data_IF_253553205077
#
_entry.id   IF_253553205077
#
_cell.length_a   1.000
_cell.length_b   1.000
_cell.length_c   1.000
_cell.angle_alpha   90.00
_cell.angle_beta   90.00
_cell.angle_gamma   90.00
#
_symmetry.space_group_name_H-M   'P 1'
#
loop_
_entity.id
_entity.type
_entity.pdbx_description
1 polymer ?
#
# COMPACT_ATOMS: atom_id res chain seq x y z
N UNK A 1 16.30 -14.83 15.40
CA UNK A 1 16.29 -13.68 13.88
C UNK A 1 16.83 -14.29 12.94
N UNK A 2 17.98 -15.47 12.62
CA UNK A 2 17.90 -16.37 11.37
C UNK A 2 16.50 -17.10 11.33
N UNK A 3 15.73 -17.89 11.77
CA UNK A 3 14.37 -18.26 11.77
C UNK A 3 13.39 -17.44 11.08
N UNK A 4 13.67 -16.31 11.44
CA UNK A 4 12.94 -15.06 10.71
C UNK A 4 12.95 -14.56 9.35
N UNK A 5 14.71 -14.65 9.29
CA UNK A 5 15.15 -13.55 7.77
C UNK A 5 14.55 -14.96 6.59
N UNK A 6 14.55 -15.97 7.24
CA UNK A 6 14.34 -17.52 6.22
C UNK A 6 13.05 -17.17 5.59
N UNK A 7 12.01 -17.50 6.81
CA UNK A 7 10.54 -17.90 6.53
C UNK A 7 9.58 -16.38 6.65
N UNK A 8 10.11 -15.36 6.72
CA UNK A 8 9.55 -14.31 7.09
C UNK A 8 10.15 -12.96 5.47
N UNK A 9 11.42 -12.53 5.74
CA UNK A 9 12.26 -11.17 5.83
C UNK A 9 12.21 -11.74 4.02
N UNK A 10 12.96 -12.93 3.97
CA UNK A 10 13.09 -13.19 2.24
C UNK A 10 12.07 -13.42 1.32
N UNK A 11 10.84 -14.36 1.49
CA UNK A 11 9.97 -14.11 0.73
C UNK A 11 9.01 -13.09 0.59
N UNK A 12 9.26 -11.88 1.71
CA UNK A 12 8.97 -10.54 2.03
C UNK A 12 9.03 -9.84 0.85
N UNK A 13 10.95 -9.77 0.83
CA UNK A 13 11.53 -8.95 -0.08
C UNK A 13 11.43 -9.33 -1.75
N UNK A 14 11.33 -10.47 -1.75
CA UNK A 14 11.14 -11.22 -2.90
C UNK A 14 9.51 -10.85 -3.45
N UNK A 15 8.80 -10.80 -3.08
CA UNK A 15 7.33 -11.03 -2.88
C UNK A 15 6.99 -9.14 -3.37
N UNK A 16 7.16 -8.64 -3.06
CA UNK A 16 7.35 -7.10 -2.96
C UNK A 16 8.38 -6.52 -4.27
N UNK A 17 9.04 -7.06 -4.35
CA UNK A 17 10.17 -6.75 -4.91
C UNK A 17 9.36 -7.05 -6.78
N UNK A 18 8.94 -7.92 -6.59
CA UNK A 18 8.05 -8.27 -8.15
C UNK A 18 7.06 -7.21 -8.24
N UNK A 19 6.16 -7.00 -7.17
CA UNK A 19 5.17 -6.20 -6.93
C UNK A 19 5.74 -4.68 -7.14
N UNK A 20 6.56 -4.29 -6.82
CA UNK A 20 7.05 -3.32 -6.96
C UNK A 20 7.65 -2.96 -8.63
N UNK A 21 7.93 -3.96 -9.19
CA UNK A 21 8.42 -3.77 -10.41
C UNK A 21 7.31 -4.10 -11.28
N UNK A 22 6.06 -4.64 -11.02
CA UNK A 22 4.40 -4.26 -11.94
C UNK A 22 3.55 -3.49 -11.82
N UNK A 23 3.74 -2.40 -10.41
CA UNK A 23 2.66 -1.56 -9.98
C UNK A 23 2.41 -0.67 -10.98
N UNK A 24 3.32 0.04 -11.06
CA UNK A 24 3.54 1.09 -12.21
C UNK A 24 2.82 1.00 -13.68
N UNK A 25 2.91 -0.66 -14.29
CA UNK A 25 2.83 -0.79 -15.49
C UNK A 25 1.25 -1.40 -15.74
N UNK A 26 0.52 -1.42 -14.30
CA UNK A 26 -0.91 -1.83 -14.67
C UNK A 26 -1.70 -0.44 -15.58
N UNK A 27 -1.74 0.71 -15.39
CA UNK A 27 -2.23 1.91 -15.95
C UNK A 27 -1.84 1.57 -17.85
N UNK A 28 0.12 1.60 -17.77
CA UNK A 28 0.95 1.44 -18.69
C UNK A 28 0.11 0.67 -19.97
N UNK A 29 0.25 -0.87 -19.40
CA UNK A 29 -0.10 -1.71 -19.99
C UNK A 29 -1.57 -1.70 -19.95
N UNK A 30 -2.67 -1.03 -20.00
CA UNK A 30 -3.77 -0.85 -20.77
C UNK A 30 -3.87 0.74 -21.94
N UNK A 31 -2.81 1.06 -21.51
CA UNK A 31 -2.73 1.96 -22.43
C UNK A 31 -2.03 1.99 -23.72
N UNK A 32 -1.08 0.92 -23.50
CA UNK A 32 -0.45 0.33 -24.99
C UNK A 32 -1.75 -1.23 -25.62
N UNK A 33 -2.68 -0.95 -24.41
CA UNK A 33 -3.73 -2.21 -25.52
C UNK A 33 -4.85 -0.94 -26.08
N UNK A 34 -4.42 0.54 -26.02
CA UNK A 34 -5.14 1.39 -27.24
C UNK A 34 -6.99 1.79 -26.67
N UNK A 35 -6.33 1.62 -24.82
CA UNK A 35 -7.76 2.03 -24.33
C UNK A 35 -7.21 3.45 -23.74
N UNK A 36 -8.48 3.97 -23.10
CA UNK A 36 -8.51 5.82 -23.01
C UNK A 36 -7.69 5.70 -21.66
N UNK A 37 -6.95 6.73 -20.90
CA UNK A 37 -6.76 6.99 -19.79
C UNK A 37 -7.89 6.53 -18.55
N UNK A 38 -8.85 6.58 -18.67
CA UNK A 38 -9.90 6.23 -17.71
C UNK A 38 -10.01 4.95 -17.73
N UNK A 39 -9.80 3.81 -18.29
CA UNK A 39 -9.68 2.79 -18.28
C UNK A 39 -8.67 2.12 -17.78
N UNK A 40 -7.21 2.93 -18.29
CA UNK A 40 -5.95 2.09 -17.43
C UNK A 40 -6.18 3.07 -16.02
N UNK A 41 -7.15 4.13 -15.54
CA UNK A 41 -6.82 4.51 -13.98
C UNK A 41 -7.79 3.52 -13.46
N UNK A 42 -8.91 3.04 -14.05
CA UNK A 42 -9.81 1.74 -13.84
C UNK A 42 -9.22 0.33 -13.14
N UNK A 43 -7.91 -0.08 -14.02
CA UNK A 43 -7.09 -0.93 -13.83
C UNK A 43 -6.39 -0.68 -11.99
N UNK A 44 -6.60 0.29 -11.41
CA UNK A 44 -5.59 0.78 -10.34
C UNK A 44 -7.28 0.14 -9.19
N UNK A 45 -7.87 0.62 -9.37
CA UNK A 45 -9.68 0.41 -8.90
C UNK A 45 -9.75 -0.99 -8.32
N UNK A 46 -9.42 -2.02 -9.69
CA UNK A 46 -9.87 -3.39 -9.77
C UNK A 46 -8.52 -4.09 -9.08
N UNK A 47 -7.44 -3.48 -9.04
CA UNK A 47 -6.09 -4.03 -7.82
C UNK A 47 -6.66 -3.48 -6.85
N UNK A 48 -7.13 -2.62 -6.27
CA UNK A 48 -8.07 -1.87 -4.83
C UNK A 48 -8.71 -3.00 -4.43
N UNK A 49 -9.72 -2.86 -5.57
CA UNK A 49 -10.52 -4.26 -5.20
C UNK A 49 -10.60 -5.58 -4.70
N UNK A 50 -9.52 -6.18 -5.58
CA UNK A 50 -8.62 -7.33 -5.07
C UNK A 50 -8.46 -7.28 -4.02
N UNK A 51 -7.41 -6.23 -3.66
CA UNK A 51 -7.28 -6.37 -2.32
C UNK A 51 -7.94 -6.42 -1.36
N UNK A 52 -9.10 -5.59 -1.78
CA UNK A 52 -10.06 -5.97 -0.43
C UNK A 52 -10.75 -7.27 0.18
N UNK A 53 -11.13 -8.15 -1.02
CA UNK A 53 -11.59 -9.23 -1.16
C UNK A 53 -10.27 -10.34 -0.32
N UNK A 54 -9.08 -9.90 -1.06
CA UNK A 54 -8.00 -10.78 -0.31
C UNK A 54 -7.57 -10.55 1.32
N UNK A 55 -7.47 -9.24 1.66
CA UNK A 55 -7.67 -8.98 2.94
C UNK A 55 -8.46 -9.77 3.76
N UNK A 56 -9.79 -9.76 3.39
CA UNK A 56 -11.09 -10.47 3.98
C UNK A 56 -11.16 -12.25 4.47
N UNK A 57 -10.27 -12.32 3.31
CA UNK A 57 -10.31 -13.80 2.89
C UNK A 57 -8.98 -14.74 3.45
N UNK A 58 -7.84 -13.79 3.48
CA UNK A 58 -6.39 -14.20 3.87
C UNK A 58 -6.87 -14.20 5.56
N UNK A 59 -7.51 -13.22 6.22
CA UNK A 59 -7.88 -13.28 7.74
C UNK A 59 -8.65 -14.92 7.86
N UNK A 60 -9.50 -14.81 7.16
CA UNK A 60 -10.55 -16.38 7.59
C UNK A 60 -9.59 -17.69 7.25
N UNK A 61 -8.92 -17.40 5.90
CA UNK A 61 -8.03 -18.35 5.22
C UNK A 61 -6.49 -18.89 6.76
N UNK A 62 -6.28 -17.76 6.85
CA UNK A 62 -4.89 -18.24 8.32
C UNK A 62 -5.57 -18.45 9.22
N UNK A 63 -6.77 -18.52 9.85
CA UNK A 63 -7.27 -19.27 11.11
C UNK A 63 -7.86 -20.71 10.50
N UNK A 64 -8.08 -20.63 9.48
CA UNK A 64 -8.62 -22.06 9.35
C UNK A 64 -7.06 -22.85 8.94
N UNK A 65 -6.07 -22.56 8.03
CA UNK A 65 -5.07 -23.25 7.60
C UNK A 65 -3.75 -23.00 8.31
N UNK A 66 -3.85 -21.73 8.84
CA UNK A 66 -2.50 -21.48 9.53
C UNK A 66 -1.82 -19.80 8.90
N UNK A 67 -1.22 -19.39 9.48
CA UNK A 67 -0.71 -18.17 8.42
C UNK A 67 0.37 -18.83 7.13
N UNK A 68 1.32 -19.59 7.81
CA UNK A 68 2.04 -19.76 6.56
C UNK A 68 1.45 -20.44 5.34
N UNK A 69 0.19 -21.06 5.37
CA UNK A 69 -0.44 -21.98 4.29
C UNK A 69 -0.87 -20.75 3.65
N UNK A 70 -2.13 -20.02 4.15
CA UNK A 70 -2.72 -18.92 3.52
C UNK A 70 -1.78 -17.79 3.39
N UNK A 71 -0.26 -17.54 3.54
CA UNK A 71 0.33 -16.61 2.46
C UNK A 71 0.86 -17.55 1.65
N UNK A 72 1.36 -19.14 1.64
CA UNK A 72 1.35 -19.57 0.29
C UNK A 72 -0.01 -19.85 -0.90
N UNK A 73 -0.65 -19.74 -0.29
CA UNK A 73 -2.21 -19.78 -1.10
C UNK A 73 -1.87 -18.09 -2.23
N UNK A 74 -1.64 -17.13 -0.92
CA UNK A 74 -1.65 -15.63 -1.77
C UNK A 74 -0.69 -15.60 -2.18
N UNK A 75 0.60 -16.12 -2.04
CA UNK A 75 1.94 -15.77 -2.82
C UNK A 75 1.28 -16.55 -4.54
N UNK A 76 0.52 -17.81 -4.62
CA UNK A 76 0.01 -18.41 -5.20
C UNK A 76 -0.44 -17.52 -6.43
N UNK A 77 -1.67 -17.21 -5.90
CA UNK A 77 -2.67 -15.87 -6.72
C UNK A 77 -1.54 -14.56 -7.21
N UNK A 78 -0.78 -14.53 -6.46
CA UNK A 78 -0.05 -13.03 -6.94
C UNK A 78 0.97 -13.59 -8.45
N UNK A 79 1.53 -14.57 -7.89
CA UNK A 79 1.96 -15.06 -9.32
C UNK A 79 1.44 -15.19 -10.48
N UNK A 80 0.12 -16.32 -10.12
CA UNK A 80 -1.06 -16.60 -11.27
C UNK A 80 -0.93 -15.37 -11.92
N UNK A 81 -1.71 -14.27 -11.37
CA UNK A 81 -2.34 -13.09 -11.98
C UNK A 81 -0.81 -12.55 -12.53
N UNK A 82 0.43 -12.37 -11.94
CA UNK A 82 1.30 -11.87 -13.01
C UNK A 82 1.93 -13.06 -14.21
N UNK A 83 1.35 -13.67 -13.77
CA UNK A 83 1.82 -14.93 -15.09
C UNK A 83 0.36 -14.63 -16.49
N UNK A 84 -0.75 -14.34 -15.36
CA UNK A 84 -1.77 -13.75 -17.01
C UNK A 84 -1.50 -12.39 -17.14
N UNK A 85 -1.36 -11.44 -16.72
CA UNK A 85 -0.73 -10.27 -17.02
C UNK A 85 0.35 -10.35 -17.72
N UNK A 86 1.26 -11.08 -18.14
CA UNK A 86 2.22 -11.56 -18.74
C UNK A 86 1.94 -11.86 -20.19
N UNK A 87 1.26 -13.08 -20.47
CA UNK A 87 0.67 -13.78 -21.38
C UNK A 87 -0.53 -13.02 -22.26
N UNK A 88 -1.79 -12.03 -21.47
CA UNK A 88 -2.71 -11.12 -21.89
C UNK A 88 -2.79 -9.88 -22.91
N UNK A 89 -3.00 -10.68 -24.26
CA UNK A 89 -3.17 -9.62 -25.10
C UNK A 89 -4.44 -8.59 -25.06
N UNK A 90 -5.40 -9.20 -23.99
CA UNK A 90 -6.55 -8.07 -24.24
C UNK A 90 -6.75 -7.98 -22.68
N UNK A 91 -7.72 -6.77 -22.86
CA UNK A 91 -8.36 -6.21 -21.33
C UNK A 91 -8.30 -6.94 -20.53
N UNK A 92 -9.65 -7.55 -20.61
CA UNK A 92 -10.88 -8.58 -19.29
C UNK A 92 -9.72 -9.45 -18.95
N UNK A 93 -8.81 -10.46 -19.24
CA UNK A 93 -8.04 -11.25 -18.73
C UNK A 93 -6.75 -10.44 -18.12
N UNK A 94 -6.55 -9.32 -18.72
CA UNK A 94 -5.52 -8.61 -18.18
C UNK A 94 -6.35 -7.97 -16.74
N UNK A 95 -7.26 -7.63 -16.81
CA UNK A 95 -7.38 -7.12 -15.54
C UNK A 95 -8.32 -7.71 -14.13
N UNK A 96 -8.27 -8.98 -14.89
CA UNK A 96 -8.65 -10.36 -13.88
C UNK A 96 -7.37 -10.82 -13.64
N UNK A 97 -6.00 -10.44 -14.02
CA UNK A 97 -5.22 -10.98 -13.30
C UNK A 97 -4.42 -9.63 -12.38
N UNK A 98 -4.40 -8.52 -13.06
CA UNK A 98 -4.68 -7.51 -12.09
C UNK A 98 -5.13 -7.82 -10.71
N UNK A 99 -6.63 -7.87 -10.98
CA UNK A 99 -7.61 -8.32 -9.23
C UNK A 99 -6.67 -9.48 -8.80
N UNK A 100 -6.54 -10.74 -9.92
CA UNK A 100 -5.98 -11.15 -9.05
C UNK A 100 -4.48 -11.21 -8.03
N UNK A 101 -3.88 -10.57 -8.69
CA UNK A 101 -2.74 -9.75 -7.74
C UNK A 101 -3.25 -9.03 -6.67
N UNK A 102 -4.14 -8.26 -7.18
CA UNK A 102 -4.26 -7.25 -5.91
C UNK A 102 -4.75 -8.71 -4.33
N UNK A 103 -5.59 -9.59 -4.84
CA UNK A 103 -6.26 -10.30 -3.72
C UNK A 103 -4.79 -11.18 -3.33
N UNK A 104 -4.32 -11.41 -4.36
CA UNK A 104 -2.93 -12.45 -3.88
C UNK A 104 -2.01 -11.87 -2.46
N UNK A 105 -1.43 -10.64 -3.04
CA UNK A 105 -0.98 -9.45 -2.45
C UNK A 105 -1.72 -8.91 -0.93
N UNK A 106 -3.03 -9.08 -0.95
CA UNK A 106 -3.63 -8.48 0.51
C UNK A 106 -3.62 -9.77 1.35
N UNK A 107 -3.97 -11.28 0.65
CA UNK A 107 -3.84 -12.24 1.51
C UNK A 107 -2.87 -12.61 2.27
N UNK A 108 -1.76 -12.47 1.07
CA UNK A 108 0.11 -12.77 1.74
C UNK A 108 0.41 -11.50 2.74
N UNK A 109 -0.17 -10.45 2.72
CA UNK A 109 0.17 -9.51 3.64
C UNK A 109 -0.30 -9.26 5.03
N UNK A 110 -1.95 -9.93 5.09
CA UNK A 110 -2.14 -10.55 6.62
C UNK A 110 -1.77 -12.28 6.77
N UNK A 111 -1.62 -12.83 6.20
CA UNK A 111 -1.08 -14.38 6.44
C UNK A 111 0.33 -13.72 7.12
N UNK A 112 0.90 -12.92 6.51
CA UNK A 112 2.58 -12.69 7.18
C UNK A 112 2.52 -12.27 8.16
N UNK A 113 1.65 -11.22 8.83
CA UNK A 113 1.48 -10.02 9.46
C UNK A 113 1.37 -11.61 11.01
N UNK A 114 -0.19 -11.90 10.57
CA UNK A 114 -0.07 -13.08 11.76
C UNK A 114 0.98 -14.08 11.81
N UNK A 115 1.65 -14.62 10.90
CA UNK A 115 3.19 -15.21 11.22
C UNK A 115 4.15 -14.68 12.34
N UNK A 116 4.38 -13.56 11.65
CA UNK A 116 5.16 -12.48 12.63
C UNK A 116 4.56 -12.73 14.06
N UNK A 117 3.47 -12.07 14.57
CA UNK A 117 2.72 -12.30 15.57
C UNK A 117 2.68 -13.96 16.76
N UNK A 118 2.79 -14.96 15.58
CA UNK A 118 2.97 -16.00 16.32
C UNK A 118 4.30 -16.59 16.50
N UNK A 119 5.34 -15.94 15.79
CA UNK A 119 6.80 -16.60 15.81
C UNK A 119 7.38 -15.64 17.39
N UNK A 120 6.71 -14.91 17.21
CA UNK A 120 8.08 -13.37 17.90
C UNK A 120 7.31 -13.26 19.76
N UNK A 121 7.95 -13.74 20.24
CA UNK A 121 7.57 -13.22 21.43
C UNK A 121 6.96 -11.44 21.80
N UNK A 122 5.77 -11.56 22.68
CA UNK A 122 5.60 -10.03 22.54
C UNK A 122 6.49 -8.78 22.45
N UNK A 123 7.56 -8.64 23.98
CA UNK A 123 8.24 -7.67 23.59
C UNK A 123 9.51 -7.42 22.79
N UNK A 124 9.06 -8.75 21.15
CA UNK A 124 10.50 -8.03 20.71
C UNK A 124 9.43 -7.93 18.81
N UNK A 125 7.85 -7.87 19.34
CA UNK A 125 7.05 -8.33 17.75
C UNK A 125 7.57 -6.48 17.08
N UNK A 126 7.36 -5.46 17.96
CA UNK A 126 7.84 -4.29 17.57
C UNK A 126 9.27 -4.04 16.76
N UNK A 127 9.65 -4.39 16.86
CA UNK A 127 11.17 -4.52 16.95
C UNK A 127 10.79 -5.67 15.03
N UNK A 128 10.46 -7.01 14.84
CA UNK A 128 10.06 -7.85 14.09
C UNK A 128 9.31 -6.86 12.96
N UNK A 129 8.25 -6.27 13.16
CA UNK A 129 7.00 -5.55 12.68
C UNK A 129 8.32 -4.17 12.16
N UNK A 130 8.72 -3.74 12.57
CA UNK A 130 9.44 -2.73 11.97
C UNK A 130 10.37 -3.46 11.14
N UNK A 131 11.21 -3.90 10.87
CA UNK A 131 12.36 -4.91 10.44
C UNK A 131 11.57 -5.22 9.14
N UNK A 132 10.32 -6.35 9.39
CA UNK A 132 9.07 -6.14 8.17
C UNK A 132 8.97 -5.03 7.16
N UNK A 133 8.37 -4.11 7.86
CA UNK A 133 7.96 -2.44 7.42
C UNK A 133 9.42 -2.19 6.74
N UNK A 134 10.85 -2.50 6.64
CA UNK A 134 11.93 -2.15 6.12
C UNK A 134 12.29 -2.70 5.42
N UNK A 135 12.14 -3.72 5.04
CA UNK A 135 12.04 -5.04 4.14
C UNK A 135 11.58 -4.59 2.95
N UNK A 136 10.14 -4.85 3.22
CA UNK A 136 9.22 -3.89 2.36
C UNK A 136 9.26 -2.80 1.66
N UNK A 137 10.16 -1.48 1.85
CA UNK A 137 10.30 -0.31 1.57
C UNK A 137 11.31 -0.47 0.68
N UNK A 138 12.67 -1.17 1.26
CA UNK A 138 13.83 -1.44 0.48
C UNK A 138 13.12 -2.39 -1.01
N UNK A 139 12.59 -3.30 -0.93
CA UNK A 139 11.90 -4.43 -2.18
C UNK A 139 11.29 -2.63 -3.22
N UNK A 140 10.58 -2.49 -2.31
CA UNK A 140 9.71 -1.16 -3.35
C UNK A 140 10.49 -0.60 -3.90
N UNK A 141 11.54 -0.16 -3.07
CA UNK A 141 12.75 0.63 -4.14
C UNK A 141 13.36 0.36 -4.87
N UNK A 142 13.82 -1.09 -4.90
CA UNK A 142 14.88 -1.59 -5.95
C UNK A 142 13.71 -2.57 -7.00
N UNK A 143 12.27 -2.81 -6.84
CA UNK A 143 11.58 -3.50 -8.02
C UNK A 143 11.23 -2.35 -8.84
N UNK A 144 10.82 -1.34 -9.04
CA UNK A 144 10.50 -0.67 -10.28
C UNK A 144 12.30 0.15 -10.97
N UNK A 145 13.20 0.11 -9.92
CA UNK A 145 14.28 -0.04 -10.27
C UNK A 145 15.04 -1.32 -11.82
N UNK A 146 14.77 -2.51 -11.14
CA UNK A 146 15.15 -3.71 -11.78
C UNK A 146 14.20 -3.81 -13.26
N UNK A 147 12.23 -3.27 -12.50
CA UNK A 147 11.37 -3.37 -13.36
C UNK A 147 11.73 -2.54 -14.63
N UNK A 148 12.24 -1.16 -14.49
CA UNK A 148 13.04 -0.17 -15.66
C UNK A 148 14.02 -0.79 -16.96
N UNK A 149 15.13 -1.51 -16.08
CA UNK A 149 15.76 -2.54 -16.78
C UNK A 149 15.16 -3.47 -17.26
N UNK A 150 14.32 -4.59 -16.83
CA UNK A 150 14.02 -5.46 -17.79
C UNK A 150 12.99 -5.11 -18.58
N UNK A 151 12.39 -3.89 -18.45
CA UNK A 151 11.54 -3.44 -19.55
C UNK A 151 12.25 -3.00 -20.63
N UNK A 152 13.24 -1.93 -20.54
CA UNK A 152 14.47 -1.35 -21.28
C UNK A 152 14.96 -2.84 -22.47
N UNK A 153 15.38 -4.08 -21.30
CA UNK A 153 15.62 -4.89 -22.46
C UNK A 153 14.85 -6.32 -23.01
N UNK A 154 13.59 -6.36 -22.45
CA UNK A 154 12.95 -7.36 -23.10
C UNK A 154 11.39 -6.76 -23.00
N UNK A 155 11.39 -5.48 -22.88
CA UNK A 155 10.02 -4.72 -23.12
C UNK A 155 8.93 -4.66 -21.88
N UNK A 156 7.87 -4.03 -21.85
CA UNK A 156 6.63 -4.11 -20.86
C UNK A 156 6.20 -6.00 -19.91
N UNK A 157 5.76 -6.86 -21.25
CA UNK A 157 5.38 -7.96 -20.77
C UNK A 157 6.51 -8.86 -19.85
N UNK A 158 7.73 -8.49 -20.36
CA UNK A 158 9.01 -8.98 -19.00
C UNK A 158 8.96 -8.60 -18.01
N UNK A 159 8.63 -7.25 -17.59
CA UNK A 159 8.35 -7.10 -16.25
C UNK A 159 7.35 -7.88 -15.25
N UNK A 160 6.08 -8.30 -16.26
CA UNK A 160 5.26 -9.50 -15.65
C UNK A 160 6.02 -10.48 -15.44
N UNK A 161 6.61 -11.01 -16.22
CA UNK A 161 7.55 -12.50 -16.11
C UNK A 161 8.23 -12.30 -15.13
N UNK A 162 9.36 -11.36 -14.80
CA UNK A 162 10.37 -10.99 -13.73
C UNK A 162 9.35 -10.90 -12.30
N UNK A 163 7.87 -10.25 -12.68
CA UNK A 163 8.04 -10.66 -10.95
C UNK A 163 7.11 -11.61 -10.77
N UNK A 164 6.41 -12.79 -11.69
CA UNK A 164 5.95 -13.91 -11.78
C UNK A 164 7.21 -15.04 -11.18
N UNK A 165 8.52 -14.86 -11.73
CA UNK A 165 9.96 -15.16 -11.07
C UNK A 165 10.16 -14.79 -9.58
N UNK A 166 10.36 -13.75 -9.17
CA UNK A 166 10.47 -13.25 -7.87
C UNK A 166 9.36 -13.97 -6.77
N UNK A 167 8.14 -13.94 -7.27
CA UNK A 167 7.22 -14.61 -6.38
C UNK A 167 7.28 -15.84 -6.01
N UNK A 168 7.36 -16.92 -7.16
CA UNK A 168 7.94 -18.17 -7.26
C UNK A 168 8.82 -18.56 -6.38
N UNK A 169 10.19 -17.80 -6.36
CA UNK A 169 11.26 -17.90 -5.69
C UNK A 169 10.81 -17.43 -3.91
N UNK A 170 9.80 -16.39 -4.27
CA UNK A 170 9.33 -16.40 -2.54
C UNK A 170 8.17 -17.85 -2.25
N UNK A 171 7.90 -18.44 -2.87
CA UNK A 171 6.80 -19.74 -2.27
C UNK A 171 8.51 -20.53 -2.30
N UNK A 172 9.43 -20.39 -2.85
CA UNK A 172 10.21 -21.77 -2.71
C UNK A 172 10.99 -21.19 -1.60
N UNK A 173 11.40 -20.04 -1.16
CA UNK A 173 12.02 -19.72 -0.23
C UNK A 173 10.79 -19.76 1.26
N UNK A 174 10.16 -19.64 1.30
CA UNK A 174 9.23 -19.94 2.25
C UNK A 174 8.79 -21.37 2.59
N UNK A 175 8.66 -22.16 1.06
CA UNK A 175 8.45 -23.85 1.59
C UNK A 175 9.68 -24.50 2.11
N UNK A 176 10.93 -23.83 2.03
CA UNK A 176 11.99 -24.30 2.44
C UNK A 176 12.33 -23.73 3.93
N UNK A 177 11.73 -22.99 4.60
CA UNK A 177 11.74 -22.51 5.83
C UNK A 177 11.17 -23.43 6.60
N UNK A 178 11.23 -24.49 7.92
CA UNK A 178 11.21 -25.25 9.01
C UNK A 178 9.25 -24.26 9.54
N UNK A 179 9.50 -23.28 9.03
CA UNK A 179 8.25 -22.50 9.81
C UNK A 179 6.95 -23.07 8.97
N UNK A 180 6.37 -23.55 8.10
CA UNK A 180 5.80 -24.29 7.63
C UNK A 180 4.99 -25.64 8.21
N UNK A 181 6.18 -26.19 8.92
CA UNK A 181 5.33 -27.12 9.95
C UNK A 181 5.11 -26.51 11.01
N UNK A 182 4.94 -25.72 11.56
CA UNK A 182 3.89 -25.15 12.83
C UNK A 182 2.66 -24.95 12.63
N UNK A 183 1.96 -25.92 13.21
CA UNK A 183 0.24 -25.16 13.67
C UNK A 183 0.20 -24.05 15.00
N UNK A 184 -0.30 -22.59 14.08
CA UNK A 184 -0.02 -21.70 15.28
C UNK A 184 -1.88 -22.35 16.17
N UNK A 185 -1.43 -21.56 18.07
CA UNK A 185 -2.63 -21.44 18.44
C UNK A 185 -3.73 -20.70 17.75
N UNK A 186 -4.76 -21.19 17.87
CA UNK A 186 -6.04 -20.24 17.62
C UNK A 186 -6.37 -18.80 18.30
N UNK A 187 -6.49 -18.23 17.45
CA UNK A 187 -6.65 -16.83 17.87
C UNK A 187 -8.06 -16.47 19.06
N UNK A 188 -8.20 -16.29 20.01
CA UNK A 188 -9.25 -16.40 21.02
C UNK A 188 -10.40 -15.45 20.03
N UNK A 189 -11.41 -15.58 19.66
CA UNK A 189 -13.03 -15.08 19.40
C UNK A 189 -13.12 -14.13 20.72
N UNK A 190 -13.29 -12.65 19.70
CA UNK A 190 -13.77 -11.44 20.34
C UNK A 190 -14.99 -11.45 20.59
N UNK A 191 -15.89 -11.68 21.63
CA UNK A 191 -17.58 -11.72 22.28
C UNK A 191 -18.14 -10.75 21.76
N UNK A 192 -17.63 -9.04 21.39
CA UNK A 192 -18.23 -8.59 21.38
C UNK A 192 -18.98 -8.16 19.68
N UNK A 193 -20.17 -7.39 19.91
CA UNK A 193 -20.99 -7.28 18.72
C UNK A 193 -20.40 -5.79 17.92
N UNK A 194 -19.84 -6.38 16.55
CA UNK A 194 -18.95 -5.45 15.98
C UNK A 194 -19.94 -4.31 15.71
N UNK A 195 -21.25 -4.25 15.88
CA UNK A 195 -22.49 -2.96 15.63
C UNK A 195 -22.08 -2.31 16.71
N UNK A 196 -22.18 -2.65 17.87
CA UNK A 196 -22.15 -1.89 19.45
C UNK A 196 -21.04 -0.75 19.65
N UNK A 197 -19.79 -1.46 18.78
CA UNK A 197 -18.40 -0.70 18.79
C UNK A 197 -18.25 0.11 17.63
N UNK A 198 -18.53 -0.41 16.54
CA UNK A 198 -18.85 0.73 15.71
C UNK A 198 -19.68 2.18 16.27
N UNK A 199 -21.04 1.46 16.78
CA UNK A 199 -21.76 3.02 16.91
C UNK A 199 -21.40 3.56 18.40
N UNK A 200 -20.28 3.02 19.35
CA UNK A 200 -19.88 3.73 19.99
C UNK A 200 -18.40 5.13 20.18
N UNK A 201 -18.14 4.19 18.96
CA UNK A 201 -16.89 4.97 18.05
C UNK A 201 -17.27 6.09 17.01
N UNK A 202 -18.73 5.98 16.97
CA UNK A 202 -19.55 6.51 15.40
C UNK A 202 -18.68 8.41 15.06
N UNK A 203 -18.23 9.13 16.75
CA UNK A 203 -18.20 10.63 16.62
C UNK A 203 -16.51 10.24 16.00
N UNK A 204 -15.94 9.53 16.18
CA UNK A 204 -14.67 9.43 15.87
C UNK A 204 -14.42 8.96 14.06
N UNK A 205 -15.16 7.78 14.05
CA UNK A 205 -15.30 7.64 12.91
C UNK A 205 -15.74 8.66 11.89
N UNK A 206 -16.43 9.53 12.24
CA UNK A 206 -17.26 10.29 11.31
C UNK A 206 -16.97 11.57 11.03
N UNK A 207 -15.38 11.72 11.60
CA UNK A 207 -14.70 13.32 11.57
C UNK A 207 -13.05 12.02 11.19
N UNK A 208 -12.58 12.13 12.49
CA UNK A 208 -11.06 11.43 12.12
C UNK A 208 -11.17 10.10 11.22
N UNK A 209 -12.18 9.24 10.99
CA UNK A 209 -11.79 7.93 10.28
C UNK A 209 -11.98 8.42 8.68
N UNK A 210 -13.44 9.82 8.56
CA UNK A 210 -13.44 10.37 7.05
C UNK A 210 -12.26 11.02 6.74
N UNK A 211 -11.87 11.85 7.54
CA UNK A 211 -9.90 12.02 7.17
C UNK A 211 -9.11 11.20 6.90
N UNK A 212 -9.05 9.86 7.15
CA UNK A 212 -8.52 8.68 6.88
C UNK A 212 -8.73 8.00 5.55
N UNK A 213 -10.41 7.79 5.52
CA UNK A 213 -10.40 7.31 4.15
C UNK A 213 -10.16 8.26 2.89
N UNK A 214 -10.24 9.83 3.09
CA UNK A 214 -10.11 10.27 2.23
C UNK A 214 -8.45 10.53 1.98
N UNK A 215 -7.71 10.77 3.24
CA UNK A 215 -6.14 10.51 2.96
C UNK A 215 -5.81 9.04 2.15
N UNK A 216 -6.47 8.34 2.56
CA UNK A 216 -5.69 6.58 1.74
C UNK A 216 -6.36 6.85 -0.32
N UNK A 217 -7.74 7.94 0.06
CA UNK A 217 -7.78 8.16 -1.55
C UNK A 217 -6.56 9.24 -2.08
N UNK A 218 -6.09 10.00 -1.83
CA UNK A 218 -5.32 10.99 -1.98
C UNK A 218 -3.78 10.39 -2.44
N UNK A 219 -3.34 9.47 -1.52
CA UNK A 219 -2.24 8.34 -1.42
C UNK A 219 -2.51 7.37 -2.53
N UNK A 220 -3.19 6.83 -2.67
CA UNK A 220 -3.52 5.54 -3.46
C UNK A 220 -3.74 6.09 -4.71
N UNK A 221 -4.28 7.46 -5.14
CA UNK A 221 -4.66 8.03 -6.46
C UNK A 221 -2.73 8.32 -7.09
N UNK A 222 -1.54 8.31 -6.13
CA UNK A 222 -0.14 8.31 -6.82
C UNK A 222 0.13 7.25 -7.63
N UNK A 223 -0.50 6.12 -7.16
CA UNK A 223 -0.28 4.87 -8.35
C UNK A 223 -0.36 5.40 -9.94
N UNK A 224 -1.79 6.07 -10.26
CA UNK A 224 -2.08 6.13 -11.31
C UNK A 224 -1.18 7.29 -12.00
N UNK A 225 -1.77 8.87 -10.80
CA UNK A 225 -1.28 10.16 -11.30
C UNK A 225 -0.07 10.13 -12.42
N UNK A 226 1.08 9.46 -12.02
CA UNK A 226 2.42 9.07 -12.30
C UNK A 226 2.57 8.57 -13.78
N UNK A 227 2.32 7.50 -14.01
CA UNK A 227 2.30 6.58 -15.23
C UNK A 227 1.03 7.51 -16.32
N UNK A 228 0.33 7.52 -15.87
CA UNK A 228 -1.19 8.55 -16.96
C UNK A 228 -0.61 10.03 -17.42
N UNK A 229 0.24 10.68 -16.66
CA UNK A 229 0.59 11.56 -17.03
C UNK A 229 1.87 11.62 -18.22
N UNK A 230 3.14 10.93 -17.44
CA UNK A 230 3.84 10.71 -18.06
C UNK A 230 3.73 10.05 -19.52
N UNK A 231 3.27 8.76 -19.74
CA UNK A 231 2.66 8.20 -20.85
C UNK A 231 2.18 9.69 -21.86
N UNK A 232 0.72 10.74 -21.14
CA UNK A 232 0.23 11.82 -21.87
C UNK A 232 1.51 12.57 -22.26
N UNK A 233 2.26 12.52 -22.38
CA UNK A 233 3.50 13.41 -22.86
C UNK A 233 5.10 12.79 -23.09
N UNK A 234 4.88 11.59 -23.53
CA UNK A 234 5.33 10.74 -24.39
C UNK A 234 6.44 10.19 -23.54
N UNK A 235 6.23 9.95 -22.31
CA UNK A 235 7.45 9.11 -21.90
C UNK A 235 7.56 7.69 -22.15
N UNK A 236 8.90 7.05 -21.83
CA UNK A 236 9.02 5.47 -21.81
C UNK A 236 8.29 5.22 -21.15
N UNK A 237 8.25 3.86 -21.29
CA UNK A 237 7.83 2.80 -19.71
C UNK A 237 8.67 2.72 -18.55
N UNK A 238 10.32 2.68 -19.02
CA UNK A 238 11.58 2.17 -18.47
C UNK A 238 11.90 3.66 -17.79
N UNK A 239 11.34 4.73 -18.58
CA UNK A 239 11.67 6.37 -17.34
C UNK A 239 10.81 6.43 -16.62
N UNK A 240 9.15 6.14 -16.69
CA UNK A 240 8.28 5.77 -16.14
C UNK A 240 8.35 5.08 -14.64
N UNK A 241 9.18 4.23 -14.94
CA UNK A 241 9.55 2.77 -14.15
C UNK A 241 10.80 3.32 -12.93
N UNK A 242 11.37 4.01 -13.61
CA UNK A 242 12.73 5.08 -12.98
C UNK A 242 12.20 6.26 -12.06
N UNK A 243 10.57 6.93 -12.38
CA UNK A 243 10.20 7.81 -11.72
C UNK A 243 9.51 7.29 -10.55
N UNK A 244 9.48 6.12 -10.71
CA UNK A 244 8.70 5.44 -9.76
C UNK A 244 9.88 5.38 -8.91
N UNK A 245 10.86 4.72 -9.12
CA UNK A 245 11.98 4.01 -8.10
C UNK A 245 12.37 5.34 -6.77
N UNK A 246 12.91 6.51 -7.85
CA UNK A 246 13.00 7.96 -7.23
C UNK A 246 12.13 7.78 -6.45
N UNK A 247 10.78 8.12 -6.71
CA UNK A 247 9.57 8.44 -5.71
C UNK A 247 9.75 7.78 -4.33
N UNK A 248 9.65 5.86 -4.68
CA UNK A 248 10.06 4.78 -4.16
C UNK A 248 11.61 5.53 -2.60
N UNK A 249 12.55 5.59 -3.55
CA UNK A 249 13.79 5.58 -2.60
C UNK A 249 13.64 7.23 -1.65
N UNK A 250 13.19 8.21 -1.79
CA UNK A 250 12.82 8.77 -1.44
C UNK A 250 12.01 8.77 -0.01
N UNK A 251 10.66 8.33 -0.17
CA UNK A 251 9.87 7.72 0.75
C UNK A 251 10.57 6.68 1.39
N UNK A 252 11.61 5.89 1.24
CA UNK A 252 12.30 5.15 2.41
C UNK A 252 13.49 5.83 3.07
N UNK A 253 13.67 6.40 2.37
CA UNK A 253 14.62 7.82 3.16
C UNK A 253 14.13 8.34 4.54
N UNK A 254 12.84 9.15 4.18
CA UNK A 254 12.22 9.96 5.12
C UNK A 254 10.99 8.92 6.27
N UNK A 255 10.61 8.12 6.02
CA UNK A 255 10.34 6.82 6.89
C UNK A 255 10.68 7.23 8.19
N UNK A 256 12.08 7.04 8.26
CA UNK A 256 12.46 7.14 9.95
C UNK A 256 12.56 8.41 10.94
N UNK A 257 13.06 9.26 9.94
CA UNK A 257 12.65 10.65 10.41
C UNK A 257 11.37 11.20 10.60
N UNK A 258 10.58 10.73 10.01
CA UNK A 258 9.01 11.25 10.24
C UNK A 258 8.49 10.47 11.40
N UNK A 259 8.71 9.03 11.60
CA UNK A 259 8.52 8.43 13.36
C UNK A 259 8.94 9.37 14.28
N UNK A 260 10.38 9.56 14.60
CA UNK A 260 10.92 10.91 15.09
C UNK A 260 10.20 11.92 15.39
N UNK A 261 9.77 12.48 14.34
CA UNK A 261 8.49 13.81 13.78
C UNK A 261 7.42 13.57 15.07
N UNK A 262 6.91 12.48 14.65
CA UNK A 262 5.35 11.83 14.88
C UNK A 262 5.72 11.84 16.43
N UNK A 263 6.81 11.42 16.93
CA UNK A 263 7.06 11.09 18.40
C UNK A 263 7.13 12.35 19.32
N UNK A 264 7.47 12.81 18.46
CA UNK A 264 8.22 14.24 19.31
C UNK A 264 7.26 15.58 19.48
N UNK A 265 6.76 15.58 18.04
CA UNK A 265 5.91 16.81 18.09
C UNK A 265 4.26 16.41 17.77
N UNK A 266 3.62 15.36 17.63
CA UNK A 266 2.77 14.83 17.37
C UNK A 266 2.15 14.44 15.89
N UNK A 267 1.10 13.45 15.79
CA UNK A 267 0.71 13.07 14.76
C UNK A 267 0.41 13.99 13.81
N UNK A 268 0.10 15.31 14.00
CA UNK A 268 -0.49 15.93 12.91
C UNK A 268 0.86 16.72 12.18
N UNK A 269 1.79 16.70 12.91
CA UNK A 269 3.10 17.39 12.31
C UNK A 269 3.90 16.54 11.53
N UNK A 270 3.36 15.29 11.02
CA UNK A 270 3.46 14.34 10.06
C UNK A 270 2.16 13.87 8.95
N UNK A 271 0.93 14.16 9.76
CA UNK A 271 -0.04 14.11 8.74
C UNK A 271 -0.59 14.96 7.45
N UNK A 272 -0.03 15.91 8.23
CA UNK A 272 -0.76 17.27 7.64
C UNK A 272 0.19 17.59 6.70
N UNK A 273 1.74 17.83 6.85
CA UNK A 273 2.55 18.21 5.95
C UNK A 273 2.63 16.81 4.83
N UNK A 274 2.71 15.44 5.40
CA UNK A 274 2.45 14.62 4.14
C UNK A 274 1.59 14.69 3.43
N UNK A 275 0.13 15.13 3.69
CA UNK A 275 -1.02 15.29 3.00
C UNK A 275 -1.28 16.30 1.98
N UNK A 276 -0.58 17.47 2.31
CA UNK A 276 -0.40 18.84 1.30
C UNK A 276 0.91 18.12 0.34
N UNK A 277 2.34 17.75 1.01
CA UNK A 277 3.11 17.26 0.03
C UNK A 277 2.90 16.42 -1.39
N UNK A 278 1.97 15.49 -1.11
CA UNK A 278 1.32 14.13 -1.83
C UNK A 278 -0.13 15.65 -3.17
N UNK A 279 -0.46 16.42 -2.03
CA UNK A 279 -1.58 17.12 -3.24
C UNK A 279 -0.75 17.81 -3.92
N UNK A 280 0.32 18.72 -3.54
CA UNK A 280 1.28 19.74 -4.18
C UNK A 280 1.91 18.64 -5.65
N UNK A 281 2.49 17.82 -5.18
CA UNK A 281 2.97 16.89 -6.78
C UNK A 281 1.60 16.34 -7.59
N UNK A 282 0.54 16.04 -6.89
CA UNK A 282 -0.54 16.08 -7.49
C UNK A 282 -0.65 16.72 -8.74
N UNK A 283 -0.96 18.12 -7.72
CA UNK A 283 -1.30 19.27 -8.93
C UNK A 283 -0.03 20.01 -9.80
N UNK A 284 0.81 19.01 -9.56
CA UNK A 284 2.18 20.49 -10.37
C UNK A 284 2.29 18.96 -11.93
N UNK A 285 1.56 18.47 -11.55
CA UNK A 285 1.79 17.16 -13.18
C UNK A 285 1.48 18.08 -14.15
N UNK A 286 -0.14 18.15 -14.06
CA UNK A 286 -0.49 19.00 -14.79
C UNK A 286 0.22 20.10 -15.51
N UNK A 287 1.08 20.99 -15.03
CA UNK A 287 2.12 21.70 -15.31
C UNK A 287 3.19 21.79 -15.60
N UNK A 288 3.75 19.93 -15.97
CA UNK A 288 4.92 19.58 -16.24
C UNK A 288 5.23 19.37 -18.03
N UNK A 289 5.96 19.72 -18.88
CA UNK A 289 6.17 19.02 -19.94
C UNK A 289 7.14 17.96 -20.26
N UNK A 290 8.03 17.32 -19.69
CA UNK A 290 8.99 16.75 -19.38
C UNK A 290 9.57 15.86 -18.63
N UNK A 291 10.49 15.04 -18.73
CA UNK A 291 10.87 13.94 -17.22
C UNK A 291 11.50 14.60 -16.42
N UNK A 292 12.17 16.13 -16.85
CA UNK A 292 12.23 16.65 -15.13
C UNK A 292 11.47 17.27 -14.35
N UNK A 293 10.52 17.49 -15.13
CA UNK A 293 9.46 18.23 -14.28
C UNK A 293 8.42 17.00 -13.63
N UNK A 294 8.38 15.71 -14.17
CA UNK A 294 7.44 14.49 -13.29
C UNK A 294 8.60 13.91 -12.59
N UNK A 295 9.77 14.22 -12.83
CA UNK A 295 10.35 14.00 -11.62
C UNK A 295 10.70 14.63 -10.24
N UNK A 296 10.64 15.55 -10.58
CA UNK A 296 10.21 16.60 -9.39
C UNK A 296 8.59 16.31 -8.62
N UNK A 297 7.76 16.40 -9.47
CA UNK A 297 6.00 16.14 -9.04
C UNK A 297 6.74 14.48 -7.92
N UNK A 298 7.30 14.02 -8.97
CA UNK A 298 7.24 12.50 -8.39
C UNK A 298 7.73 12.37 -7.09
N UNK A 299 9.11 13.18 -6.81
CA UNK A 299 10.03 13.37 -5.24
C UNK A 299 8.79 14.26 -4.57
N UNK A 300 8.51 15.30 -4.92
CA UNK A 300 7.14 15.20 -4.05
C UNK A 300 6.16 14.27 -3.09
N UNK A 301 5.79 13.78 -4.48
CA UNK A 301 4.74 12.29 -4.02
C UNK A 301 5.64 11.67 -3.31
N UNK A 302 6.80 11.63 -3.30
CA UNK A 302 7.75 10.34 -2.72
C UNK A 302 7.91 10.77 -1.17
N UNK A 303 7.93 12.12 -0.69
CA UNK A 303 8.03 13.01 0.36
C UNK A 303 7.20 13.17 1.15
N UNK A 304 6.06 12.82 0.64
CA UNK A 304 4.87 13.11 1.17
C UNK A 304 4.97 11.84 1.64
N UNK A 305 4.36 10.85 0.71
CA UNK A 305 4.62 9.16 1.41
C UNK A 305 5.14 8.78 2.26
N UNK A 306 6.49 8.91 2.45
CA UNK A 306 7.43 8.67 3.25
C UNK A 306 7.22 9.69 4.62
N UNK A 307 6.81 10.62 4.69
CA UNK A 307 6.64 11.58 5.90
C UNK A 307 5.40 11.23 6.68
N UNK A 308 4.09 10.68 5.79
CA UNK A 308 3.37 10.42 6.34
C UNK A 308 3.01 9.26 7.08
N UNK A 309 4.35 8.11 6.79
CA UNK A 309 4.43 6.19 7.12
C UNK A 309 4.10 6.34 8.45
N UNK A 310 3.23 5.42 8.24
CA UNK A 310 2.86 4.75 9.91
C UNK A 310 1.34 5.63 10.66
N UNK A 311 1.33 7.59 10.26
CA UNK A 311 0.79 7.80 11.03
C UNK A 311 -0.57 7.63 11.19
N UNK A 312 -1.69 7.28 9.78
CA UNK A 312 -2.69 6.40 10.03
C UNK A 312 -2.91 5.48 10.87
N UNK A 313 -2.14 4.32 11.04
CA UNK A 313 -2.25 3.18 11.93
C UNK A 313 -2.02 3.65 13.27
N UNK A 314 -1.24 4.88 13.67
CA UNK A 314 -1.08 5.00 14.70
C UNK A 314 -1.77 5.81 15.37
N UNK A 315 -2.72 6.68 14.70
CA UNK A 315 -3.87 7.44 14.61
C UNK A 315 -4.73 6.41 15.13
N UNK A 316 -5.11 5.46 14.38
CA UNK A 316 -6.20 4.45 14.68
C UNK A 316 -5.99 3.69 15.90
N UNK A 317 -4.49 3.57 16.00
CA UNK A 317 -4.08 2.99 17.68
C UNK A 317 -4.21 3.99 19.23
N UNK A 318 -4.10 5.36 18.58
CA UNK A 318 -4.26 6.23 19.75
C UNK A 318 -5.66 6.38 19.97
N UNK A 319 -6.68 6.39 19.00
CA UNK A 319 -7.70 6.73 19.37
C UNK A 319 -8.83 5.77 19.54
N UNK A 320 -8.20 4.30 19.64
CA UNK A 320 -9.16 3.02 19.66
C UNK A 320 -9.59 2.78 20.89
N UNK A 321 -10.72 2.22 21.36
CA UNK A 321 -11.10 2.15 22.62
C UNK A 321 -10.95 1.52 23.22
N UNK A 322 -10.87 0.57 25.02
CA UNK A 322 -9.94 -0.32 25.51
C UNK A 322 -10.44 -1.52 25.12
N UNK A 323 -11.80 -1.33 25.19
CA UNK A 323 -13.19 -2.70 24.44
C UNK A 323 -13.31 -2.36 23.71
N UNK A 324 -13.16 -3.82 22.76
CA UNK A 324 -13.20 -3.52 21.38
C UNK A 324 -12.44 -2.80 20.30
N UNK A 325 -11.33 -3.23 20.92
CA UNK A 325 -10.19 -2.15 19.98
C UNK A 325 -9.83 -3.03 18.99
N UNK A 326 -10.23 -4.58 19.05
CA UNK A 326 -9.61 -5.20 17.36
C UNK A 326 -10.24 -4.69 16.41
N UNK A 327 -11.75 -4.72 17.22
CA UNK A 327 -12.85 -4.53 15.77
C UNK A 327 -12.84 -2.53 15.76
N UNK A 328 -12.60 -1.77 16.10
CA UNK A 328 -12.00 -0.50 16.01
C UNK A 328 -11.29 -0.36 14.83
N UNK A 329 -9.97 -1.02 15.09
CA UNK A 329 -8.72 -1.01 14.48
C UNK A 329 -9.13 -1.46 12.94
N UNK A 330 -10.02 -2.89 13.02
CA UNK A 330 -10.12 -3.53 11.67
C UNK A 330 -11.19 -2.36 10.81
N UNK A 331 -12.26 -2.00 11.86
CA UNK A 331 -12.95 -0.91 10.88
C UNK A 331 -12.11 -0.06 10.03
N UNK A 332 -11.15 1.11 11.07
CA UNK A 332 -10.48 1.93 10.74
C UNK A 332 -9.56 0.95 9.28
N UNK A 333 -8.93 0.15 9.26
CA UNK A 333 -8.49 -0.05 8.14
C UNK A 333 -9.40 -0.70 7.28
N UNK A 334 -10.36 -0.60 7.09
CA UNK A 334 -11.66 -0.81 5.94
C UNK A 334 -11.74 0.18 5.36
N UNK A 335 -11.75 1.65 6.36
CA UNK A 335 -12.13 2.77 5.71
C UNK A 335 -10.32 3.65 5.03
N UNK A 336 -9.45 2.90 5.74
CA UNK A 336 -8.22 3.64 4.68
C UNK A 336 -8.42 2.29 3.56
N UNK A 337 -8.72 1.41 3.12
CA UNK A 337 -8.61 0.71 2.05
C UNK A 337 -9.86 1.14 0.97
N UNK A 338 -10.68 2.00 1.55
CA UNK A 338 -11.97 2.07 0.98
C UNK A 338 -11.59 3.10 0.38
N UNK A 339 -11.00 4.48 1.36
CA UNK A 339 -10.28 5.57 -0.04
C UNK A 339 -8.85 5.14 -0.68
N UNK A 340 -8.35 3.65 -0.43
CA UNK A 340 -6.99 2.93 -1.85
C UNK A 340 -7.85 2.92 -2.81
N UNK A 341 -9.41 2.63 -2.59
CA UNK A 341 -10.43 2.42 -3.69
C UNK A 341 -10.75 3.12 -4.45
N UNK A 342 -11.26 4.28 -3.60
CA UNK A 342 -11.89 5.80 -3.89
C UNK A 342 -10.80 6.61 -4.72
N UNK A 343 -9.58 7.02 -4.83
CA UNK A 343 -8.67 7.46 -4.90
C UNK A 343 -8.06 7.48 -7.01
N UNK A 344 -7.84 6.09 -7.00
CA UNK A 344 -8.39 5.77 -8.49
C UNK A 344 -9.27 5.94 -9.17
N UNK A 345 -10.24 5.49 -8.21
CA UNK A 345 -11.51 5.52 -8.57
C UNK A 345 -12.18 7.01 -9.30
N UNK A 346 -11.60 8.04 -8.51
CA UNK A 346 -12.13 9.24 -8.92
C UNK A 346 -11.35 9.25 -9.87
N UNK A 347 -9.86 9.42 -10.20
CA UNK A 347 -9.02 9.71 -11.49
C UNK A 347 -9.74 9.07 -12.40
N UNK A 348 -10.19 7.87 -12.82
CA UNK A 348 -10.66 7.13 -13.46
C UNK A 348 -11.72 7.48 -14.04
N UNK A 349 -12.77 8.21 -13.54
CA UNK A 349 -14.20 8.84 -13.47
C UNK A 349 -14.02 10.08 -13.98
N UNK A 350 -13.35 10.19 -13.42
CA UNK A 350 -12.61 12.45 -14.15
C UNK A 350 -11.88 12.20 -15.51
N UNK A 351 -10.91 11.56 -15.70
CA UNK A 351 -10.25 11.50 -17.02
C UNK A 351 -10.65 11.02 -18.24
N UNK A 352 -12.33 10.54 -17.83
CA UNK A 352 -13.27 10.49 -18.82
C UNK A 352 -13.12 12.00 -19.70
N UNK A 353 -13.42 13.43 -19.20
CA UNK A 353 -13.22 14.27 -19.22
C UNK A 353 -11.97 14.81 -19.53
N UNK A 354 -11.16 15.14 -18.79
CA UNK A 354 -9.43 15.39 -18.98
C UNK A 354 -9.06 14.61 -17.94
N UNK A 355 -7.32 14.87 -18.50
CA UNK A 355 -6.74 13.62 -17.27
C UNK A 355 -6.42 15.20 -15.97
N UNK A 356 -6.71 16.31 -16.69
CA UNK A 356 -5.73 17.43 -15.65
C UNK A 356 -6.72 17.37 -14.62
N UNK A 357 -8.01 17.11 -15.08
CA UNK A 357 -9.49 17.14 -14.02
C UNK A 357 -9.10 16.89 -12.97
N UNK A 358 -8.97 15.43 -12.89
CA UNK A 358 -8.43 14.39 -12.22
C UNK A 358 -7.60 14.67 -11.15
N UNK A 359 -6.51 15.00 -11.60
CA UNK A 359 -5.53 15.64 -10.39
C UNK A 359 -5.71 16.86 -10.02
N UNK A 360 -6.73 18.32 -10.14
CA UNK A 360 -7.09 19.15 -9.63
C UNK A 360 -8.17 18.39 -8.70
N UNK A 361 -8.54 17.78 -8.98
CA UNK A 361 -9.71 17.44 -8.16
C UNK A 361 -8.70 16.55 -6.55
N UNK A 362 -8.30 16.03 -7.00
CA UNK A 362 -7.77 14.49 -6.04
C UNK A 362 -6.56 15.13 -5.43
N UNK A 363 -6.23 16.42 -5.74
CA UNK A 363 -5.01 17.37 -5.51
C UNK A 363 -6.08 18.20 -4.35
N UNK A 364 -6.57 18.98 -4.92
CA UNK A 364 -7.66 19.81 -4.17
C UNK A 364 -8.28 19.34 -2.93
N UNK A 365 -8.84 18.01 -3.34
CA UNK A 365 -9.23 17.05 -2.16
C UNK A 365 -8.07 16.55 -1.20
N UNK A 366 -6.90 16.78 -0.99
CA UNK A 366 -5.86 16.63 -0.48
C UNK A 366 -5.57 17.73 0.38
N UNK A 367 -5.74 18.58 -0.11
CA UNK A 367 -5.71 20.06 0.81
C UNK A 367 -7.03 20.19 1.86
N UNK A 368 -8.29 20.40 1.30
CA UNK A 368 -9.31 19.72 2.53
C UNK A 368 -8.92 18.75 3.20
N UNK A 369 -8.86 17.31 3.31
CA UNK A 369 -7.92 16.50 3.46
C UNK A 369 -7.77 16.88 4.59
N UNK A 370 -5.98 17.62 4.03
CA UNK A 370 -5.17 18.41 5.46
C UNK A 370 -6.17 19.25 6.41
N UNK A 371 -6.80 20.13 6.00
CA UNK A 371 -7.47 21.35 6.89
C UNK A 371 -8.17 19.97 7.75
N UNK A 372 -9.04 18.96 7.22
CA UNK A 372 -10.12 17.80 8.13
C UNK A 372 -8.95 17.30 9.04
N UNK A 373 -7.53 17.14 8.88
CA UNK A 373 -6.31 16.08 9.76
C UNK A 373 -6.19 17.12 10.96
N UNK A 374 -5.88 18.69 10.48
CA UNK A 374 -5.60 19.72 11.39
C UNK A 374 -6.72 20.05 12.16
N UNK A 375 -7.53 20.07 11.92
CA UNK A 375 -8.65 19.88 12.54
C UNK A 375 -9.38 18.93 13.66
N UNK A 376 -8.95 18.11 13.09
CA UNK A 376 -9.83 16.53 13.89
C UNK A 376 -8.59 15.86 14.44
N UNK A 377 -7.12 16.03 14.47
CA UNK A 377 -6.28 15.25 14.89
C UNK A 377 -6.30 15.80 16.56
N UNK A 378 -6.12 14.83 17.77
CA UNK A 378 -6.33 15.01 18.80
C UNK A 378 -4.81 16.14 19.05
N UNK A 379 -4.69 17.28 20.00
CA UNK A 379 -3.39 17.59 20.39
C UNK A 379 -2.54 16.97 21.26
N UNK A 380 -1.42 16.57 20.58
CA UNK A 380 -0.49 15.78 21.43
C UNK A 380 -0.42 15.97 22.83
N UNK A 381 -0.07 15.56 23.90
CA UNK A 381 0.05 15.52 25.15
C UNK A 381 0.97 14.30 25.65
N UNK A 382 2.90 14.40 25.55
CA UNK A 382 3.79 14.05 25.64
C UNK A 382 3.31 12.54 27.00
N UNK A 383 3.09 13.27 28.07
CA UNK A 383 2.24 12.50 29.30
C UNK A 383 1.46 11.66 29.47
N UNK A 384 0.68 11.37 28.23
CA UNK A 384 -0.03 9.92 28.05
C UNK A 384 0.48 9.19 27.68
N UNK A 385 1.91 9.12 26.51
CA UNK A 385 2.57 7.76 26.33
C UNK A 385 3.74 7.73 27.30
N UNK A 386 3.98 8.27 27.85
CA UNK A 386 4.90 7.76 29.07
C UNK A 386 4.37 6.00 29.60
N UNK A 387 5.38 4.35 29.48
CA UNK A 387 4.38 3.53 29.93
C UNK A 387 4.64 4.21 31.55
N UNK A 388 3.47 3.51 32.33
CA UNK A 388 3.34 3.97 33.92
C UNK A 388 4.34 3.16 34.31
N UNK A 389 5.21 3.97 34.94
CA UNK A 389 6.63 3.28 35.41
C UNK A 389 5.64 2.21 36.44
N UNK A 390 6.33 0.63 36.18
CA UNK A 390 5.45 -0.19 37.17
C UNK A 390 6.41 -0.03 38.32
N UNK A 391 5.92 0.32 39.57
CA UNK A 391 5.91 0.39 40.96
C UNK A 391 6.02 -1.03 41.80
#
# INVERSE_FOLDING_TARGET
MRALATSTYVPTFLAELGLGAMLPLFALSVLRMDHSAAVAAASAVIYAGGRMGGSAWGGSLSARLGPVRAALVGLAALAGGAVVCAVSPVLVPFLAGVALIGFGHAGYHVARQGQVESLVLAVFRARALTTLAGTWRIANFIGPLLGAAVIAAWGLRAAYAFAALTVVAAIVALRASSSWRRRPPRPARSELRHLDVIRSSWPILRTLGLAVLLTGAVRAARIVVIPLWAESIGMSDSAVSLIFAVSAGVDMLLFYPAGAVMDRWGRAWTAVPSTLLIAAGTLLLPFTSGPTGVAIAAVLLGVGNGWGSGVLMTLGADVAPVHGRDVFIGTWMILQDAGGLAGPALISGLAAMTLSTGFFVVGGLGIVTAGALWRWIPPWRPERHLPHAVD
#
